data_IF_981484242863
#
_entry.id   IF_981484242863
#
_cell.length_a   1.000
_cell.length_b   1.000
_cell.length_c   1.000
_cell.angle_alpha   90.00
_cell.angle_beta   90.00
_cell.angle_gamma   90.00
#
_symmetry.space_group_name_H-M   'P 1'
#
loop_
_entity.id
_entity.type
_entity.pdbx_description
1 polymer ?
#
# COMPACT_ATOMS: atom_id res chain seq x y z
N UNK A 1 19.37 1.10 -36.05
CA UNK A 1 18.18 1.51 -35.79
C UNK A 1 17.60 0.01 -34.26
N UNK A 2 18.39 -0.85 -35.06
CA UNK A 2 18.07 -1.66 -33.45
C UNK A 2 18.99 -1.94 -32.55
N UNK A 3 20.25 -1.29 -32.12
CA UNK A 3 21.20 -1.06 -31.70
C UNK A 3 20.95 -0.56 -30.29
N UNK A 4 19.91 0.95 -30.87
CA UNK A 4 18.98 1.75 -29.85
C UNK A 4 18.21 1.28 -29.18
N UNK A 5 17.48 0.48 -29.75
CA UNK A 5 15.97 -0.49 -29.07
C UNK A 5 16.38 -1.52 -27.99
N UNK A 6 17.70 -1.98 -28.08
CA UNK A 6 18.02 -2.84 -27.07
C UNK A 6 18.79 -2.21 -26.01
N UNK A 7 19.49 -0.82 -26.17
CA UNK A 7 19.70 -0.06 -25.22
C UNK A 7 18.84 0.65 -24.26
N UNK A 8 17.67 0.74 -24.85
CA UNK A 8 16.49 1.33 -24.39
C UNK A 8 15.71 0.30 -23.49
N UNK A 9 15.58 -0.84 -23.63
CA UNK A 9 15.02 -1.60 -23.25
C UNK A 9 15.93 -1.90 -22.11
N UNK A 10 17.09 -2.23 -22.28
CA UNK A 10 18.18 -2.57 -20.81
C UNK A 10 17.89 -1.55 -19.95
N UNK A 11 18.28 -0.40 -20.14
CA UNK A 11 17.96 0.65 -19.18
C UNK A 11 16.82 0.88 -18.76
N UNK A 12 15.47 0.10 -19.33
CA UNK A 12 14.44 -0.21 -18.77
C UNK A 12 14.33 -1.31 -17.74
N UNK A 13 14.92 -2.22 -18.23
CA UNK A 13 14.89 -3.50 -17.31
C UNK A 13 15.92 -2.74 -15.59
N UNK A 14 16.62 -2.12 -15.90
CA UNK A 14 17.46 -1.60 -14.89
C UNK A 14 16.66 -0.79 -14.19
N UNK A 15 15.74 0.16 -14.06
CA UNK A 15 15.47 1.15 -13.82
C UNK A 15 13.81 0.32 -12.69
N UNK A 16 13.27 -0.67 -13.36
CA UNK A 16 12.55 -1.86 -12.96
C UNK A 16 12.76 -2.46 -12.00
N UNK A 17 14.38 -3.03 -12.19
CA UNK A 17 14.86 -3.71 -11.21
C UNK A 17 15.22 -2.88 -9.55
N UNK A 18 15.69 -1.73 -10.34
CA UNK A 18 15.96 -0.67 -8.58
C UNK A 18 14.91 -0.26 -8.08
N UNK A 19 13.94 0.08 -8.63
CA UNK A 19 12.13 0.14 -8.41
C UNK A 19 11.85 -0.80 -7.53
N UNK A 20 12.18 -2.08 -7.76
CA UNK A 20 11.32 -3.37 -7.23
C UNK A 20 12.74 -3.48 -5.63
N UNK A 21 14.03 -3.51 -6.06
CA UNK A 21 14.33 -3.20 -4.88
C UNK A 21 14.56 -2.60 -4.00
N UNK A 22 13.94 -1.24 -4.26
CA UNK A 22 13.38 0.01 -3.41
C UNK A 22 12.64 -0.39 -2.95
N UNK A 23 11.44 -0.55 -3.38
CA UNK A 23 10.07 -1.03 -2.81
C UNK A 23 10.45 -2.27 -1.64
N UNK A 24 11.09 -3.44 -2.06
CA UNK A 24 11.07 -4.67 -1.35
C UNK A 24 12.14 -3.64 0.11
N UNK A 25 12.53 -2.78 0.11
CA UNK A 25 13.79 -2.62 1.61
C UNK A 25 12.85 -1.59 2.40
N UNK A 26 11.74 -0.68 1.72
CA UNK A 26 10.41 0.16 2.11
C UNK A 26 9.63 -1.13 3.16
N UNK A 27 9.31 -2.27 2.14
CA UNK A 27 8.39 -2.92 2.55
C UNK A 27 9.22 -3.50 4.45
N UNK A 28 10.38 -3.50 4.08
CA UNK A 28 11.26 -4.32 5.67
C UNK A 28 10.93 -3.46 6.49
N UNK A 29 11.25 -1.62 5.46
CA UNK A 29 11.37 -1.09 7.16
C UNK A 29 9.59 -0.29 7.45
N UNK A 30 8.31 -0.97 6.81
CA UNK A 30 7.40 -1.14 6.90
C UNK A 30 6.76 -2.38 8.30
N UNK A 31 7.68 -3.54 7.82
CA UNK A 31 7.48 -4.64 9.07
C UNK A 31 8.30 -4.02 10.21
N UNK A 32 9.45 -3.63 10.26
CA UNK A 32 10.63 -3.34 11.32
C UNK A 32 9.84 -2.15 12.29
N UNK A 33 9.44 -1.28 11.38
CA UNK A 33 8.52 0.05 11.83
C UNK A 33 7.13 -0.63 13.04
N UNK A 34 6.03 -1.25 12.26
CA UNK A 34 5.54 -2.47 12.75
C UNK A 34 5.73 -3.10 13.97
N UNK A 35 6.54 -3.54 13.96
CA UNK A 35 6.86 -4.44 15.30
C UNK A 35 7.64 -3.18 16.25
N UNK A 36 8.05 -2.91 16.32
CA UNK A 36 9.04 -1.24 17.22
C UNK A 36 7.38 -0.35 17.49
N UNK A 37 5.98 -0.50 17.19
CA UNK A 37 5.05 -0.15 17.28
C UNK A 37 5.63 1.39 16.92
N UNK A 38 6.02 1.85 16.18
CA UNK A 38 6.63 3.26 15.23
C UNK A 38 5.73 3.50 14.12
N UNK A 39 4.32 3.38 14.78
CA UNK A 39 3.01 3.42 13.23
C UNK A 39 3.14 5.29 12.75
N UNK A 40 3.40 5.86 12.83
CA UNK A 40 3.84 7.56 12.05
C UNK A 40 4.88 7.20 11.28
N UNK A 41 6.16 6.18 11.73
CA UNK A 41 6.83 5.31 10.71
C UNK A 41 6.79 5.02 9.13
N UNK A 42 5.93 3.90 10.19
CA UNK A 42 5.20 2.78 9.10
C UNK A 42 4.34 3.60 7.86
N UNK A 43 3.47 4.77 8.47
CA UNK A 43 2.71 5.23 7.40
C UNK A 43 3.71 5.86 6.43
N UNK A 44 4.65 6.66 6.72
CA UNK A 44 5.47 7.28 5.51
C UNK A 44 6.49 6.26 4.76
N UNK A 45 6.34 5.28 5.53
CA UNK A 45 6.79 4.09 4.60
C UNK A 45 5.88 3.67 3.73
N UNK A 46 4.99 3.26 3.80
CA UNK A 46 3.61 2.86 3.08
C UNK A 46 3.57 4.51 1.84
N UNK A 47 3.59 5.20 2.43
CA UNK A 47 3.19 6.73 1.31
C UNK A 47 4.81 6.61 0.60
N UNK A 48 5.41 6.06 1.06
CA UNK A 48 6.90 5.97 -0.25
C UNK A 48 6.41 4.75 -1.35
N UNK A 49 6.18 3.68 -0.78
CA UNK A 49 5.62 2.43 -1.89
C UNK A 49 4.47 2.91 -2.49
N UNK A 50 3.53 3.82 -1.82
CA UNK A 50 2.24 4.00 -2.80
C UNK A 50 2.52 5.14 -4.01
N UNK A 51 3.95 5.75 -3.48
CA UNK A 51 4.08 6.90 -4.37
C UNK A 51 5.06 6.21 -5.75
N UNK A 52 5.37 5.01 -5.77
CA UNK A 52 6.39 4.06 -6.78
C UNK A 52 5.14 3.15 -7.52
N UNK A 53 4.60 2.31 -6.68
CA UNK A 53 3.57 1.72 -7.00
C UNK A 53 2.00 1.78 -6.11
N UNK A 54 0.87 3.29 -7.03
CA UNK A 54 -0.34 3.58 -6.64
C UNK A 54 -0.99 2.48 -6.11
N UNK A 55 -1.12 1.55 -6.64
CA UNK A 55 -1.96 0.56 -6.92
C UNK A 55 -2.00 -0.88 -6.12
N UNK A 56 -0.90 -0.74 -5.04
CA UNK A 56 -0.89 -1.93 -4.36
C UNK A 56 -1.70 -1.57 -3.13
N UNK A 57 -2.89 -2.79 -3.27
CA UNK A 57 -3.82 -3.09 -2.46
C UNK A 57 -2.99 -3.37 -0.65
N UNK A 58 -2.03 -4.05 -0.77
CA UNK A 58 -1.79 -4.67 0.67
C UNK A 58 -1.23 -3.36 1.21
N UNK A 59 -0.96 -2.30 0.65
CA UNK A 59 -0.17 -1.02 1.60
C UNK A 59 -1.17 -0.47 1.63
N UNK A 60 -2.03 -0.05 0.37
CA UNK A 60 -3.52 0.91 1.21
C UNK A 60 -4.39 0.30 2.53
N UNK A 61 -4.05 -1.06 2.41
CA UNK A 61 -4.87 -2.07 3.63
C UNK A 61 -4.00 -1.70 4.87
N UNK A 62 -2.69 -1.51 4.92
CA UNK A 62 -1.97 -1.67 6.20
C UNK A 62 -2.08 0.17 6.30
N UNK A 63 -2.08 0.94 5.59
CA UNK A 63 -2.30 2.50 5.58
C UNK A 63 -3.75 2.74 6.61
N UNK A 64 -5.12 2.09 5.92
CA UNK A 64 -5.42 2.28 6.59
C UNK A 64 -5.83 1.53 7.60
N UNK A 65 -5.93 0.46 8.38
CA UNK A 65 -5.11 -0.31 9.45
C UNK A 65 -4.25 1.26 10.82
N UNK A 66 -3.64 1.36 10.15
CA UNK A 66 -2.59 2.22 10.96
C UNK A 66 -3.30 3.50 11.29
N UNK A 67 -3.94 4.22 9.82
CA UNK A 67 -5.03 5.08 10.45
C UNK A 67 -6.07 5.30 11.55
N UNK A 68 -6.79 3.82 11.50
CA UNK A 68 -7.83 3.70 12.31
C UNK A 68 -7.66 3.35 13.86
N UNK A 69 -6.51 2.35 13.53
CA UNK A 69 -6.21 1.87 15.18
C UNK A 69 -5.15 2.48 15.95
N UNK A 70 -4.18 3.35 15.41
CA UNK A 70 -3.06 3.75 15.92
C UNK A 70 -2.81 5.77 15.83
N UNK A 71 -3.35 6.35 14.58
CA UNK A 71 -3.30 7.36 14.36
C UNK A 71 -4.40 8.56 14.45
N UNK A 72 -5.87 7.58 15.07
CA UNK A 72 -6.95 8.55 15.20
C UNK A 72 -7.38 9.45 14.34
N UNK A 73 -7.34 8.63 13.30
CA UNK A 73 -7.73 9.39 11.19
C UNK A 73 -8.37 8.07 11.09
N UNK A 74 -9.93 8.58 11.54
CA UNK A 74 -11.06 7.50 11.04
C UNK A 74 -11.32 7.75 9.57
N UNK A 75 -11.27 9.30 9.08
CA UNK A 75 -12.06 9.83 7.60
C UNK A 75 -10.77 9.20 7.05
N UNK A 76 -9.06 9.12 7.34
CA UNK A 76 -8.04 8.85 6.56
C UNK A 76 -8.42 7.27 6.57
N UNK A 77 -8.89 6.42 7.21
CA UNK A 77 -8.81 5.01 7.07
C UNK A 77 -9.85 4.68 6.33
N UNK A 78 -11.05 5.28 6.48
CA UNK A 78 -12.28 4.86 5.64
C UNK A 78 -11.53 5.36 4.15
N UNK A 79 -10.69 6.19 3.54
CA UNK A 79 -10.79 6.62 2.76
C UNK A 79 -9.86 5.81 1.88
N UNK A 80 -8.90 5.01 3.14
CA UNK A 80 -8.07 4.09 2.27
C UNK A 80 -8.58 2.75 2.60
N UNK A 81 -9.23 2.31 2.84
CA UNK A 81 -10.13 1.18 2.43
C UNK A 81 -11.02 0.61 1.40
N UNK A 82 -11.66 2.61 1.05
CA UNK A 82 -12.55 2.82 -0.26
C UNK A 82 -11.38 2.41 -1.41
N UNK A 83 -9.94 3.09 -1.06
CA UNK A 83 -9.04 2.73 -2.21
C UNK A 83 -8.66 1.16 -2.84
N UNK A 84 -8.26 0.11 -1.28
CA UNK A 84 -8.15 -1.27 -1.83
C UNK A 84 -9.58 -1.49 -2.47
N UNK A 85 -11.20 -1.27 -2.66
CA UNK A 85 -11.63 -1.88 -2.54
C UNK A 85 -11.94 -0.85 -4.31
N UNK A 86 -11.87 0.33 -4.43
CA UNK A 86 -11.64 0.91 -6.12
C UNK A 86 -10.84 -0.31 -7.04
N UNK A 87 -9.73 -0.60 -6.10
CA UNK A 87 -8.41 -1.01 -6.97
C UNK A 87 -8.47 -2.30 -7.30
N UNK A 88 -9.00 -2.96 -6.04
CA UNK A 88 -8.96 -4.58 -6.21
C UNK A 88 -10.46 -4.93 -6.83
N UNK A 89 -11.59 -4.12 -7.07
CA UNK A 89 -12.44 -4.40 -7.55
C UNK A 89 -13.50 -5.19 -7.17
N UNK A 90 -14.47 -5.69 -7.86
CA UNK A 90 -15.73 -6.70 -7.01
C UNK A 90 -15.12 -8.06 -6.85
N UNK A 91 -14.00 -8.42 -6.72
CA UNK A 91 -13.53 -10.03 -6.78
C UNK A 91 -13.34 -9.91 -5.29
N UNK A 92 -14.24 -10.58 -5.09
CA UNK A 92 -14.37 -11.40 -3.49
C UNK A 92 -13.60 -12.46 -3.26
N UNK A 93 -12.60 -12.80 -4.01
CA UNK A 93 -11.63 -14.21 -3.79
C UNK A 93 -10.23 -13.25 -3.35
N UNK A 94 -9.94 -11.82 -3.50
CA UNK A 94 -9.09 -11.11 -3.31
C UNK A 94 -9.06 -11.01 -2.07
N UNK A 95 -8.11 -11.46 -0.83
CA UNK A 95 -8.30 -11.40 0.62
C UNK A 95 -7.97 -9.56 1.45
N UNK A 96 -7.50 -8.81 0.45
CA UNK A 96 -7.23 -7.45 0.73
C UNK A 96 -8.41 -6.87 1.07
N UNK A 97 -9.42 -6.96 -0.44
CA UNK A 97 -10.37 -6.68 -0.53
C UNK A 97 -11.40 -7.05 0.28
N UNK A 98 -11.52 -8.63 1.16
CA UNK A 98 -12.61 -8.95 1.81
C UNK A 98 -11.67 -8.40 3.41
N UNK A 99 -10.98 -8.42 3.84
CA UNK A 99 -10.40 -7.52 4.79
C UNK A 99 -10.62 -5.80 4.80
N UNK A 100 -10.26 -5.03 4.18
CA UNK A 100 -10.70 -3.76 3.57
C UNK A 100 -12.32 -3.75 3.90
N UNK A 101 -12.54 -4.24 3.39
CA UNK A 101 -14.59 -4.55 3.37
C UNK A 101 -15.27 -4.90 4.63
N UNK A 102 -14.36 -5.73 5.42
CA UNK A 102 -14.70 -5.94 6.96
C UNK A 102 -14.16 -4.74 8.19
N UNK A 103 -13.34 -4.41 7.59
CA UNK A 103 -12.74 -3.46 8.69
C UNK A 103 -13.31 -1.97 8.59
N UNK A 104 -13.85 -1.66 7.07
CA UNK A 104 -14.82 -0.40 6.77
C UNK A 104 -16.03 -0.63 7.22
N UNK A 105 -16.74 -1.89 7.04
CA UNK A 105 -18.28 -1.87 8.01
C UNK A 105 -17.61 -2.03 9.56
N UNK A 106 -16.53 -2.20 9.92
CA UNK A 106 -16.33 -2.21 11.54
C UNK A 106 -16.43 -0.92 11.93
N UNK A 107 -15.65 0.16 11.24
CA UNK A 107 -15.55 1.29 11.51
C UNK A 107 -16.50 2.11 11.76
N UNK A 108 -17.22 1.52 10.06
CA UNK A 108 -18.75 2.90 9.81
C UNK A 108 -19.66 3.04 11.23
N UNK A 109 -19.66 0.96 11.78
CA UNK A 109 -20.71 0.57 13.12
C UNK A 109 -20.19 1.30 14.03
N UNK A 110 -19.14 1.77 14.13
CA UNK A 110 -18.61 2.83 15.25
C UNK A 110 -18.65 3.83 15.58
N UNK A 111 -19.09 4.75 14.13
CA UNK A 111 -18.87 5.87 13.69
C UNK A 111 -20.54 6.38 14.11
N UNK A 112 -21.70 5.15 13.84
CA UNK A 112 -23.32 5.29 13.84
C UNK A 112 -23.81 5.24 15.48
#
# INVERSE_FOLDING_TARGET
>A
MVSVLLRQVVNGKGKREERAAFIAALRRQVERALSEKRWRFADRFCDRILAEEPNDLQTWLIKGHLAWRYLDAPSTAVSCFQKVLILGGFESSNACVAQARASLAQLLAQLT
#
